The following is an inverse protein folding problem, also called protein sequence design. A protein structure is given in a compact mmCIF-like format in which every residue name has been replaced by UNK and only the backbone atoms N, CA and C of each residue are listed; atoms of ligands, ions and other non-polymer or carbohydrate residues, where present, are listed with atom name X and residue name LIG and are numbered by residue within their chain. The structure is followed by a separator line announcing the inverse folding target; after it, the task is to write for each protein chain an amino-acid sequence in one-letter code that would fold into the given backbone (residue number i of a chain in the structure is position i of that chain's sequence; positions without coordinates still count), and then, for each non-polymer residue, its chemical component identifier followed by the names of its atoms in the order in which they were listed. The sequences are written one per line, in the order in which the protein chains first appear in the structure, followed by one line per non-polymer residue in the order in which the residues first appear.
data_IF_172971460070
#
_entry.id   IF_172971460070
#
_cell.length_a   1.000
_cell.length_b   1.000
_cell.length_c   1.000
_cell.angle_alpha   90.00
_cell.angle_beta   90.00
_cell.angle_gamma   90.00
#
_symmetry.space_group_name_H-M   'P 1'
#
loop_
_entity.id
_entity.type
_entity.pdbx_description
1 polymer ?
#
# COMPACT_ATOMS: atom_id res chain seq x y z
N UNK A 1 -13.34 -6.31 -10.40
CA UNK A 1 -12.61 -6.50 -9.18
C UNK A 1 -12.25 -4.71 -8.10
N UNK A 2 -13.30 -4.82 -6.63
CA UNK A 2 -13.09 -3.57 -6.01
C UNK A 2 -12.38 -4.14 -5.11
N UNK A 3 -10.95 -2.88 -4.56
CA UNK A 3 -10.10 -4.08 -4.10
C UNK A 3 -10.47 -2.56 -3.08
N UNK A 4 -10.95 -2.95 -1.65
CA UNK A 4 -10.75 -2.05 -0.58
C UNK A 4 -10.22 -2.78 0.69
N UNK A 5 -9.18 -2.27 1.68
CA UNK A 5 -8.54 -2.71 2.80
C UNK A 5 -9.17 -2.26 3.98
N UNK A 6 -10.38 -1.06 3.83
CA UNK A 6 -11.57 -0.59 5.12
C UNK A 6 -12.38 -0.15 4.63
N UNK A 7 -13.78 0.19 4.87
CA UNK A 7 -14.95 0.64 4.86
C UNK A 7 -15.34 1.15 5.86
N UNK A 8 -16.80 1.52 5.68
CA UNK A 8 -17.69 2.67 6.52
C UNK A 8 -18.55 1.20 7.31
N UNK A 9 -18.13 -0.14 7.46
CA UNK A 9 -18.74 -1.08 7.83
C UNK A 9 -17.68 -2.08 8.90
N UNK A 10 -16.27 -1.50 8.37
CA UNK A 10 -15.14 -1.91 9.06
C UNK A 10 -14.12 -1.08 9.99
N UNK A 11 -13.65 -1.39 10.94
CA UNK A 11 -12.85 -0.74 11.47
C UNK A 11 -11.41 0.34 10.24
N UNK A 12 -11.29 1.05 10.68
CA UNK A 12 -10.12 1.31 10.15
C UNK A 12 -9.10 1.14 9.69
N UNK A 13 -8.08 0.87 8.48
CA UNK A 13 -6.75 0.64 8.11
C UNK A 13 -5.94 0.43 9.36
N UNK A 14 -5.56 1.99 9.93
CA UNK A 14 -4.62 2.40 10.76
C UNK A 14 -5.12 1.76 12.19
N UNK A 15 -5.84 1.31 12.81
CA UNK A 15 -6.69 0.80 13.62
C UNK A 15 -6.37 -0.61 13.82
N UNK A 16 -6.57 -1.36 12.33
CA UNK A 16 -6.01 -2.43 11.98
C UNK A 16 -4.82 -2.44 12.41
N UNK A 17 -3.96 -1.68 11.89
CA UNK A 17 -2.43 -1.59 11.93
C UNK A 17 -1.85 -1.41 13.14
N UNK A 18 -2.97 -1.16 14.18
CA UNK A 18 -2.71 -0.70 15.66
C UNK A 18 -1.93 0.56 15.57
N UNK A 19 -2.00 1.60 14.89
CA UNK A 19 -1.52 2.83 14.64
C UNK A 19 -0.22 2.50 13.74
N UNK A 20 0.48 1.52 13.38
CA UNK A 20 1.64 1.58 12.43
C UNK A 20 1.34 1.92 11.09
N UNK A 21 1.86 2.74 10.83
CA UNK A 21 1.86 3.83 9.37
C UNK A 21 2.34 2.89 8.61
N UNK A 22 3.91 2.35 8.88
CA UNK A 22 5.05 1.68 8.20
C UNK A 22 4.46 0.89 7.16
N UNK A 23 3.23 -0.14 7.94
CA UNK A 23 2.54 -1.29 8.21
C UNK A 23 1.24 -0.83 6.89
N UNK A 24 0.60 0.40 7.03
CA UNK A 24 -0.57 0.87 6.14
C UNK A 24 -0.20 0.89 5.09
N UNK A 25 0.96 1.89 4.88
CA UNK A 25 1.98 2.44 3.95
C UNK A 25 2.11 0.27 2.94
N UNK A 26 2.67 -0.16 3.77
CA UNK A 26 3.04 -1.81 2.95
C UNK A 26 1.51 -2.12 2.56
N UNK A 27 0.65 -2.30 3.19
CA UNK A 27 -0.82 -2.75 2.97
C UNK A 27 -1.67 -2.18 1.72
N UNK A 28 -1.46 -0.46 1.94
CA UNK A 28 -1.79 0.00 0.94
C UNK A 28 -0.61 -0.37 -0.71
N UNK A 29 0.69 -0.31 -0.59
CA UNK A 29 1.24 -0.68 -1.59
C UNK A 29 0.99 -1.76 -2.36
N UNK A 30 0.44 -2.47 -1.51
CA UNK A 30 0.62 -4.11 -1.68
C UNK A 30 -1.18 -4.46 -2.56
N UNK A 31 -2.27 -3.24 -1.88
CA UNK A 31 -3.62 -3.27 -2.71
C UNK A 31 -3.30 -2.48 -3.59
N UNK A 32 -2.49 -1.35 -4.30
CA UNK A 32 -2.08 -0.77 -5.22
C UNK A 32 -1.69 -2.12 -6.40
N UNK A 33 -1.30 -3.19 -5.92
CA UNK A 33 -0.38 -3.87 -6.96
C UNK A 33 -0.97 -4.94 -7.13
N UNK A 34 -2.23 -5.17 -6.82
CA UNK A 34 -3.68 -6.36 -7.33
C UNK A 34 -3.77 -5.24 -8.17
N UNK A 35 -4.33 -6.44 -9.71
CA UNK A 35 -5.81 -6.76 -10.37
C UNK A 35 -6.75 -5.90 -9.60
N UNK A 36 -7.30 -5.47 -10.56
CA UNK A 36 -8.62 -4.00 -10.45
C UNK A 36 -8.48 -3.01 -9.93
N UNK A 37 -9.72 -2.72 -9.20
CA UNK A 37 -9.74 -1.09 -8.63
C UNK A 37 -9.48 -0.78 -6.96
N UNK A 38 -7.91 -0.38 -6.94
CA UNK A 38 -8.08 0.20 -5.78
C UNK A 38 -9.28 1.41 -5.27
N UNK A 39 -9.80 0.96 -3.65
CA UNK A 39 -10.70 2.17 -3.46
C UNK A 39 -9.75 2.31 -1.55
N UNK A 40 -10.28 3.59 -2.02
CA UNK A 40 -9.59 4.25 -0.46
C UNK A 40 -11.03 4.79 0.41
N UNK A 41 -10.92 4.48 1.55
CA UNK A 41 -12.02 5.17 2.38
C UNK A 41 -11.59 6.50 2.79
N UNK A 42 -12.63 7.89 2.90
CA UNK A 42 -11.88 8.99 3.14
C UNK A 42 -11.44 8.66 4.55
N UNK A 43 -10.18 9.69 4.82
CA UNK A 43 -9.64 9.62 5.74
C UNK A 43 -8.17 9.06 5.66
N UNK A 44 -8.46 7.93 5.44
CA UNK A 44 -7.71 6.36 5.28
C UNK A 44 -5.94 7.71 4.75
N UNK A 45 -6.30 8.53 3.68
CA UNK A 45 -5.28 9.22 2.82
C UNK A 45 -4.48 10.53 3.99
N UNK A 46 -4.64 10.74 5.39
CA UNK A 46 -4.54 11.69 5.78
C UNK A 46 -4.35 11.12 7.39
N UNK A 47 -4.35 9.31 7.66
CA UNK A 47 -3.77 9.06 8.82
C UNK A 47 -5.35 8.91 9.65
N UNK A 48 -6.65 8.92 9.27
CA UNK A 48 -8.02 8.82 10.54
C UNK A 48 -7.69 6.99 11.03
N UNK A 49 -8.07 7.39 12.51
CA UNK A 49 -8.07 6.26 13.16
C UNK A 49 -9.87 6.01 13.72
N UNK A 50 -10.19 4.57 13.95
CA UNK A 50 -11.41 4.33 14.55
C UNK A 50 -12.03 2.81 14.20
N UNK A 51 -12.60 2.52 15.51
CA UNK A 51 -12.76 1.44 15.53
C UNK A 51 -14.21 0.66 14.64
N UNK A 52 -14.47 -0.18 15.09
CA UNK A 52 -15.97 -0.33 14.12
C UNK A 52 -17.25 0.52 14.29
N UNK A 53 -18.24 0.54 13.26
CA UNK A 53 -19.01 1.48 13.09
C UNK A 53 -19.90 1.37 14.58
N UNK A 54 -19.83 2.68 15.08
CA UNK A 54 -20.14 4.24 14.25
C UNK A 54 -18.51 4.24 14.76
N UNK A 55 -17.76 3.99 15.28
CA UNK A 55 -16.19 4.52 14.83
C UNK A 55 -15.83 5.08 14.30
N UNK A 56 -15.79 3.94 12.49
CA UNK A 56 -15.12 4.18 11.21
C UNK A 56 -15.90 5.27 10.73
N UNK A 57 -16.91 5.87 11.05
CA UNK A 57 -17.71 6.55 10.85
C UNK A 57 -17.21 8.45 11.10
N UNK A 58 -16.67 8.65 11.70
CA UNK A 58 -16.29 9.63 12.41
C UNK A 58 -15.46 10.91 11.52
N UNK A 59 -16.03 12.29 11.76
CA UNK A 59 -15.84 13.56 10.42
C UNK A 59 -14.45 13.71 10.27
N UNK A 60 -14.70 14.03 9.02
CA UNK A 60 -12.91 13.88 7.88
C UNK A 60 -12.60 14.86 8.71
N UNK A 61 -11.23 14.85 8.42
CA UNK A 61 -10.12 16.13 9.18
C UNK A 61 -10.02 17.03 8.25
N UNK A 62 -10.64 18.01 8.11
CA UNK A 62 -10.37 19.35 7.29
C UNK A 62 -9.48 20.66 7.75
N UNK A 63 -8.38 20.58 8.85
CA UNK A 63 -7.68 21.09 9.83
C UNK A 63 -6.83 20.77 9.05
N UNK A 64 -5.50 21.30 7.73
CA UNK A 64 -4.32 20.35 7.80
C UNK A 64 -3.24 20.56 8.50
N UNK A 65 -3.48 21.33 9.43
CA UNK A 65 -2.55 20.63 10.73
C UNK A 65 -2.82 19.72 11.77
N UNK A 66 -3.59 19.25 11.37
CA UNK A 66 -4.12 17.65 12.00
C UNK A 66 -4.32 16.52 11.75
N UNK A 67 -3.66 16.38 10.03
CA UNK A 67 -3.55 15.71 8.69
C UNK A 67 -2.14 14.95 8.89
N UNK A 68 -2.35 13.64 8.39
CA UNK A 68 -0.83 13.22 8.65
C UNK A 68 -0.46 13.38 7.34
N UNK A 69 0.14 14.31 6.87
CA UNK A 69 1.06 15.37 5.26
C UNK A 69 1.36 14.23 5.10
N UNK A 70 2.76 13.44 5.40
CA UNK A 70 3.49 12.43 5.28
C UNK A 70 2.36 11.12 4.09
N UNK A 71 1.62 10.47 4.89
CA UNK A 71 0.55 10.07 4.53
C UNK A 71 -0.22 10.39 2.82
N UNK A 72 -0.69 11.69 3.34
CA UNK A 72 -1.41 11.90 1.94
C UNK A 72 -0.17 12.21 0.80
N UNK A 73 0.73 13.13 1.42
CA UNK A 73 1.79 12.54 -0.08
C UNK A 73 2.05 11.42 -0.69
N UNK A 74 2.40 10.04 0.67
CA UNK A 74 2.46 9.18 -0.31
C UNK A 74 1.30 7.84 -1.00
N UNK A 75 -0.07 8.26 -0.40
CA UNK A 75 -1.07 7.56 -1.01
C UNK A 75 -0.99 8.52 -2.23
N UNK A 76 -0.60 9.93 -2.64
CA UNK A 76 -0.68 10.44 -4.20
C UNK A 76 0.60 10.16 -5.05
N UNK A 77 1.85 9.75 -4.41
CA UNK A 77 2.78 9.33 -4.96
C UNK A 77 2.22 7.60 -5.63
N UNK A 78 1.50 6.64 -4.68
CA UNK A 78 0.90 5.16 -4.92
C UNK A 78 -0.45 5.51 -6.43
N UNK A 79 -1.00 6.79 -6.02
CA UNK A 79 -2.09 7.18 -6.97
C UNK A 79 -1.19 7.40 -8.46
N UNK A 80 0.03 8.68 -8.41
CA UNK A 80 0.58 8.54 -9.44
C UNK A 80 1.20 7.22 -10.12
N UNK A 81 1.91 6.55 -9.37
CA UNK A 81 2.41 5.01 -9.60
C UNK A 81 1.71 4.32 -10.36
N UNK A 82 0.26 3.99 -9.93
CA UNK A 82 -0.60 3.57 -10.38
C UNK A 82 -1.47 3.59 -11.95
N UNK A 83 -1.56 5.02 -12.11
CA UNK A 83 -1.79 5.62 -13.20
C UNK A 83 -0.64 5.34 -14.23
N UNK A 84 0.85 5.04 -13.97
CA UNK A 84 1.42 5.69 -14.88
C UNK A 84 2.39 4.01 -15.16
N UNK A 85 1.42 2.98 -14.58
CA UNK A 85 1.79 2.11 -14.64
C UNK A 85 0.53 1.28 -14.78
N UNK A 86 -0.37 1.93 -15.68
CA UNK A 86 -1.77 1.41 -14.92
C UNK A 86 -1.91 -0.06 -16.50
N UNK A 87 -1.53 -0.53 -17.37
CA UNK A 87 -1.17 -1.55 -18.29
C UNK A 87 -0.65 -2.81 -17.28
N UNK A 88 0.32 -2.51 -16.73
CA UNK A 88 1.27 -3.64 -16.05
C UNK A 88 0.30 -3.93 -14.71
N UNK A 89 0.10 -3.32 -14.20
CA UNK A 89 -0.81 -3.48 -12.83
C UNK A 89 -2.28 -3.70 -12.88
N UNK A 90 -2.94 -3.23 -14.23
CA UNK A 90 -4.20 -4.00 -14.75
C UNK A 90 -4.41 -5.32 -15.98
N UNK A 91 -3.27 -5.58 -16.36
CA UNK A 91 -3.44 -6.51 -17.15
C UNK A 91 -2.39 -7.78 -17.09
N UNK A 92 -1.10 -7.12 -16.31
CA UNK A 92 -0.07 -8.23 -15.95
C UNK A 92 -0.09 -9.46 -15.72
N UNK A 93 0.39 -10.24 -15.71
CA UNK A 93 0.28 -11.93 -14.61
C UNK A 93 1.29 -11.20 -13.17
N UNK A 94 0.35 -11.99 -12.55
CA UNK A 94 0.89 -11.68 -10.67
C UNK A 94 1.54 -13.01 -10.36
N UNK A 95 3.17 -12.68 -10.02
CA UNK A 95 4.07 -13.61 -10.01
C UNK A 95 4.97 -13.55 -9.07
N UNK A 96 4.91 -14.72 -8.01
CA UNK A 96 5.34 -14.62 -6.60
C UNK A 96 6.84 -14.94 -6.94
N UNK A 97 7.83 -13.89 -6.27
CA UNK A 97 9.09 -14.40 -5.98
C UNK A 97 9.42 -15.27 -5.20
N UNK A 98 9.11 -14.44 -4.06
CA UNK A 98 9.72 -14.87 -2.78
C UNK A 98 8.65 -14.97 -1.68
N UNK A 99 8.36 -15.22 -0.49
CA UNK A 99 7.42 -15.72 0.59
C UNK A 99 8.54 -15.94 1.59
N UNK A 100 8.99 -15.24 2.87
CA UNK A 100 9.73 -16.13 3.40
C UNK A 100 9.49 -15.67 4.81
N UNK A 101 8.31 -16.59 5.54
CA UNK A 101 8.26 -16.46 7.18
C UNK A 101 9.56 -16.31 7.95
N UNK A 102 10.47 -16.70 7.39
CA UNK A 102 12.28 -16.58 8.68
C UNK A 102 11.93 -15.26 8.59
N UNK A 103 12.66 -14.78 7.16
CA UNK A 103 13.16 -13.08 7.22
C UNK A 103 12.02 -12.14 7.40
N UNK A 104 10.47 -12.48 6.68
CA UNK A 104 9.33 -11.60 6.77
C UNK A 104 9.26 -10.82 5.33
N UNK A 105 10.51 -11.19 4.30
CA UNK A 105 10.97 -11.03 3.22
C UNK A 105 9.49 -11.14 2.26
N UNK A 106 8.59 -10.69 1.20
CA UNK A 106 7.79 -10.55 0.37
C UNK A 106 8.46 -10.12 -0.70
N UNK A 107 7.95 -10.75 -1.81
CA UNK A 107 9.09 -10.09 -3.36
C UNK A 107 7.46 -10.85 -4.31
N UNK A 108 6.90 -9.82 -4.78
CA UNK A 108 5.93 -10.64 -5.83
C UNK A 108 6.26 -9.30 -7.19
N UNK A 109 5.84 -9.88 -8.68
CA UNK A 109 5.71 -9.18 -9.85
C UNK A 109 4.60 -9.15 -10.59
N UNK A 110 4.51 -8.22 -11.35
CA UNK A 110 3.46 -8.12 -12.34
C UNK A 110 4.47 -7.72 -13.47
N UNK A 111 4.48 -8.40 -14.55
CA UNK A 111 4.63 -8.53 -15.87
C UNK A 111 3.53 -8.81 -16.74
N UNK A 112 3.60 -7.95 -17.82
CA UNK A 112 3.09 -7.19 -18.98
C UNK A 112 4.02 -7.17 -20.33
N UNK A 113 3.50 -7.66 -20.60
CA UNK A 113 4.62 -7.83 -22.45
C UNK A 113 6.17 -8.14 -22.12
N UNK A 114 6.39 -6.64 -22.33
CA UNK A 114 8.21 -6.41 -21.73
C UNK A 114 8.45 -6.33 -20.44
N UNK A 115 7.36 -5.12 -19.89
CA UNK A 115 7.34 -4.70 -19.14
C UNK A 115 7.05 -5.46 -17.73
N UNK A 116 8.14 -5.12 -16.65
CA UNK A 116 8.09 -5.58 -15.49
C UNK A 116 8.12 -4.83 -14.28
N UNK A 117 7.03 -5.32 -13.06
CA UNK A 117 7.45 -4.34 -11.77
C UNK A 117 7.57 -5.04 -11.04
N UNK A 118 8.69 -5.17 -10.00
CA UNK A 118 8.56 -5.82 -8.80
C UNK A 118 8.71 -4.96 -7.77
N UNK A 119 7.70 -5.49 -6.61
CA UNK A 119 7.33 -5.00 -5.19
C UNK A 119 8.10 -5.61 -4.33
N UNK A 120 8.97 -5.12 -3.26
CA UNK A 120 9.22 -5.96 -2.32
C UNK A 120 9.32 -5.27 -1.02
N UNK A 121 8.60 -6.08 -0.39
CA UNK A 121 8.09 -5.53 0.92
C UNK A 121 8.88 -6.44 2.39
N UNK A 122 9.55 -5.83 3.32
CA UNK A 122 9.97 -6.09 4.35
C UNK A 122 9.19 -6.09 5.89
N UNK A 123 8.44 -7.45 6.15
CA UNK A 123 7.64 -7.22 6.96
C UNK A 123 7.71 -7.40 8.52
N UNK A 124 9.58 -7.62 8.26
CA UNK A 124 10.14 -8.05 9.65
C UNK A 124 10.33 -6.64 10.15
N UNK A 125 10.90 -6.60 11.30
CA UNK A 125 11.04 -4.80 12.10
C UNK A 125 13.00 -4.91 11.85
N UNK A 126 13.62 -5.97 11.10
CA UNK A 126 15.11 -6.03 10.89
C UNK A 126 15.27 -5.35 9.68
N UNK A 127 16.60 -4.67 9.16
CA UNK A 127 16.98 -4.29 8.03
C UNK A 127 17.33 -5.69 7.48
N UNK A 128 16.81 -5.82 5.91
CA UNK A 128 17.00 -7.63 5.11
C UNK A 128 18.28 -6.93 4.09
N UNK A 129 19.15 -7.30 3.83
CA UNK A 129 20.04 -7.10 2.50
C UNK A 129 18.76 -7.77 0.99
N UNK A 130 18.84 -6.69 0.35
CA UNK A 130 17.89 -6.73 -0.99
C UNK A 130 18.50 -7.84 -1.53
N UNK A 131 18.04 -9.22 -2.46
CA UNK A 131 18.80 -9.61 -3.65
C UNK A 131 19.30 -8.70 -4.61
N UNK A 132 19.84 -8.90 -5.33
CA UNK A 132 20.10 -7.61 -6.60
C UNK A 132 19.27 -7.61 -7.57
N UNK A 133 18.49 -6.40 -7.84
CA UNK A 133 17.38 -6.48 -8.74
C UNK A 133 18.33 -5.50 -9.76
N UNK A 134 17.96 -5.30 -11.06
CA UNK A 134 18.17 -5.19 -12.09
C UNK A 134 17.17 -4.17 -12.47
N UNK A 135 17.11 -2.73 -12.80
CA UNK A 135 16.04 -1.95 -13.20
C UNK A 135 16.13 -0.35 -12.46
N UNK A 136 14.76 0.45 -12.34
CA UNK A 136 15.50 1.77 -11.74
C UNK A 136 14.04 1.75 -10.72
N UNK A 137 14.25 2.16 -9.64
CA UNK A 137 13.64 2.42 -8.13
C UNK A 137 12.64 3.47 -8.96
N UNK A 138 11.40 2.48 -8.86
CA UNK A 138 10.53 3.25 -8.93
C UNK A 138 9.67 4.27 -8.02
N UNK A 139 9.18 3.76 -6.56
CA UNK A 139 9.16 4.21 -5.71
C UNK A 139 9.91 3.34 -4.36
N UNK A 140 10.37 4.19 -3.09
CA UNK A 140 10.14 3.80 -2.26
C UNK A 140 9.86 4.03 -0.90
N UNK A 141 10.26 3.25 0.15
CA UNK A 141 9.53 4.06 1.48
C UNK A 141 10.79 4.70 2.14
N UNK A 142 11.65 4.42 2.20
CA UNK A 142 13.32 4.66 2.06
C UNK A 142 14.27 4.17 3.80
N UNK A 143 14.18 2.83 3.62
CA UNK A 143 14.31 2.26 4.88
C UNK A 143 14.99 1.29 4.57
#
# INVERSE_FOLDING_TARGET
MFNAMDTHDTARLLTLCQGDQRLQKQILTFMFMQIGAPCLYYGTEVGMAGGYDPGCRACMIWDTAKQNRQMLQFVRQLVHFRRNYAAVLSQGQLIWKLVDDQTGLIILQRKWKEQQITAIFNHSQQQQLLPQTKGQLLFSQGW
#
